data_IF_026327934437
#
_entry.id   IF_026327934437
#
_cell.length_a   1.000
_cell.length_b   1.000
_cell.length_c   1.000
_cell.angle_alpha   90.00
_cell.angle_beta   90.00
_cell.angle_gamma   90.00
#
_symmetry.space_group_name_H-M   'P 1'
#
loop_
_entity.id
_entity.type
_entity.pdbx_description
1 polymer ?
#
# COMPACT_ATOMS: atom_id res chain seq x y z
N UNK A 1 26.02 19.90 9.91
CA UNK A 1 25.32 20.08 8.81
C UNK A 1 23.96 19.42 9.28
N UNK A 2 22.55 19.84 8.79
CA UNK A 2 21.47 19.28 9.25
C UNK A 2 21.52 17.96 8.05
N UNK A 3 21.52 16.82 8.80
CA UNK A 3 21.55 15.67 8.05
C UNK A 3 20.07 15.56 7.14
N UNK A 4 19.83 15.54 5.68
CA UNK A 4 18.45 15.17 5.08
C UNK A 4 17.55 14.37 5.56
N UNK A 5 16.70 15.14 5.76
CA UNK A 5 15.07 14.05 6.23
C UNK A 5 14.87 13.51 4.86
N UNK A 6 14.71 12.33 4.95
CA UNK A 6 14.40 11.30 3.42
C UNK A 6 12.69 10.95 4.17
N UNK A 7 12.14 11.33 2.90
CA UNK A 7 10.41 11.47 3.08
C UNK A 7 10.39 9.89 1.99
N UNK A 8 10.15 8.69 2.27
CA UNK A 8 10.26 7.67 1.31
C UNK A 8 9.22 7.42 0.19
N UNK A 9 7.92 8.65 0.72
CA UNK A 9 7.21 8.25 -0.42
C UNK A 9 7.15 9.51 -1.02
N UNK A 10 7.97 10.43 -1.03
CA UNK A 10 8.29 11.94 -1.90
C UNK A 10 9.72 11.31 -2.06
N UNK A 11 10.52 10.40 -2.59
CA UNK A 11 11.83 10.33 -3.50
C UNK A 11 11.75 10.69 -4.65
N UNK A 12 12.64 11.46 -5.22
CA UNK A 12 12.71 11.83 -6.38
C UNK A 12 12.68 10.91 -7.73
N UNK A 13 11.82 10.47 -8.64
CA UNK A 13 11.29 9.17 -9.32
C UNK A 13 9.63 9.14 -9.61
N UNK A 14 8.91 9.19 -8.23
CA UNK A 14 7.44 9.42 -7.91
C UNK A 14 6.84 10.12 -9.45
N UNK A 15 7.46 11.42 -10.01
CA UNK A 15 7.28 11.84 -11.23
C UNK A 15 7.99 11.86 -12.23
N UNK A 16 9.25 11.14 -12.59
CA UNK A 16 9.95 10.68 -13.76
C UNK A 16 10.10 9.46 -13.97
N UNK A 17 9.65 8.34 -13.38
CA UNK A 17 9.31 7.53 -13.82
C UNK A 17 7.62 7.71 -14.58
N UNK A 18 7.48 6.98 -15.99
CA UNK A 18 6.23 7.27 -16.65
C UNK A 18 5.05 6.54 -15.57
N UNK A 19 4.16 7.37 -14.50
CA UNK A 19 3.36 6.75 -14.52
C UNK A 19 2.27 6.16 -15.72
N UNK A 20 1.55 5.60 -15.82
CA UNK A 20 0.46 6.25 -17.05
C UNK A 20 -0.58 7.21 -16.52
N UNK A 21 -0.29 8.27 -17.39
CA UNK A 21 -0.46 9.77 -17.03
C UNK A 21 -1.80 9.35 -16.65
N UNK A 22 -2.28 10.19 -15.28
CA UNK A 22 -3.65 10.04 -15.25
C UNK A 22 -4.88 10.42 -16.62
N UNK A 23 -3.69 10.70 -17.58
CA UNK A 23 -4.82 11.33 -18.63
C UNK A 23 -3.87 10.81 -19.85
N UNK A 24 -3.43 9.19 -20.30
CA UNK A 24 -2.69 8.23 -20.74
C UNK A 24 -3.19 8.21 -21.96
N UNK A 25 -2.76 8.38 -23.47
CA UNK A 25 -3.58 7.54 -24.65
C UNK A 25 -4.34 6.92 -24.09
N UNK A 26 -4.50 5.98 -23.62
CA UNK A 26 -5.00 4.72 -23.41
C UNK A 26 -6.41 5.13 -21.90
N UNK A 27 -6.13 5.61 -21.21
CA UNK A 27 -6.79 6.25 -20.13
C UNK A 27 -7.19 8.09 -20.26
N UNK A 28 -7.87 8.91 -21.60
CA UNK A 28 -7.77 9.93 -21.43
C UNK A 28 -9.01 10.10 -20.34
N UNK A 29 -10.21 9.60 -19.89
CA UNK A 29 -10.62 9.59 -18.40
C UNK A 29 -10.67 9.79 -17.29
N UNK A 30 -9.35 9.21 -17.25
CA UNK A 30 -8.71 8.93 -15.87
C UNK A 30 -9.28 7.70 -15.26
N UNK A 31 -9.94 6.89 -15.62
CA UNK A 31 -10.68 5.89 -15.04
C UNK A 31 -10.50 4.73 -13.82
N UNK A 32 -8.64 4.83 -14.54
CA UNK A 32 -7.85 3.77 -13.87
C UNK A 32 -7.30 4.28 -13.00
N UNK A 33 -7.16 5.45 -12.27
CA UNK A 33 -6.51 6.90 -11.03
C UNK A 33 -7.73 7.03 -10.32
N UNK A 34 -8.94 7.14 -10.99
CA UNK A 34 -10.18 6.73 -10.04
C UNK A 34 -10.56 5.03 -9.24
N UNK A 35 -10.39 4.31 -10.00
CA UNK A 35 -10.99 3.16 -9.80
C UNK A 35 -9.95 2.79 -8.67
N UNK A 36 -8.69 3.33 -8.44
CA UNK A 36 -7.43 2.81 -7.55
C UNK A 36 -7.98 3.86 -6.66
N UNK A 37 -7.98 4.86 -6.28
CA UNK A 37 -8.41 5.59 -5.08
C UNK A 37 -9.55 5.18 -4.67
N UNK A 38 -10.48 4.84 -5.54
CA UNK A 38 -12.00 4.11 -4.67
C UNK A 38 -11.23 2.94 -4.13
N UNK A 39 -10.65 2.10 -4.62
CA UNK A 39 -10.34 0.41 -3.96
C UNK A 39 -9.62 1.12 -2.86
N UNK A 40 -8.14 2.04 -3.03
CA UNK A 40 -7.27 2.17 -1.75
C UNK A 40 -8.44 2.38 -0.28
N UNK A 41 -9.77 3.32 -0.65
CA UNK A 41 -10.17 4.12 -0.03
C UNK A 41 -11.50 2.80 0.80
N UNK A 42 -11.39 2.09 -0.06
CA UNK A 42 -12.51 0.64 0.48
C UNK A 42 -10.99 -0.17 1.65
N UNK A 43 -10.07 -0.32 1.09
CA UNK A 43 -8.87 -0.97 2.03
C UNK A 43 -8.22 -0.49 3.29
N UNK A 44 -8.66 1.24 3.07
CA UNK A 44 -8.59 1.63 4.14
C UNK A 44 -9.64 1.58 5.12
N UNK A 45 -10.86 1.60 5.15
CA UNK A 45 -12.19 2.20 6.01
C UNK A 45 -13.18 0.56 5.75
N UNK A 46 -12.86 -0.23 5.16
CA UNK A 46 -13.12 -1.65 5.10
C UNK A 46 -13.35 -2.19 6.06
N UNK A 47 -11.79 -2.47 6.88
CA UNK A 47 -11.22 -3.52 7.66
C UNK A 47 -11.97 -2.74 8.73
N UNK A 48 -12.47 -1.78 9.50
CA UNK A 48 -12.82 -0.86 10.67
C UNK A 48 -13.82 -1.30 10.78
N UNK A 49 -14.36 -2.00 9.91
CA UNK A 49 -16.19 -2.51 10.10
C UNK A 49 -16.26 -4.12 10.36
N UNK A 50 -17.63 -4.50 10.93
CA UNK A 50 -17.72 -5.98 11.19
C UNK A 50 -17.93 -6.24 9.99
N UNK A 51 -17.74 -7.95 10.01
CA UNK A 51 -17.65 -8.34 8.13
C UNK A 51 -19.14 -8.14 7.37
N UNK A 52 -20.17 -8.60 8.55
CA UNK A 52 -21.31 -8.46 8.21
C UNK A 52 -21.69 -7.12 7.39
N UNK A 53 -21.17 -5.77 7.94
CA UNK A 53 -21.36 -4.42 7.25
C UNK A 53 -20.43 -4.06 5.96
N UNK A 54 -19.08 -5.07 6.18
CA UNK A 54 -18.71 -4.30 4.72
C UNK A 54 -19.21 -4.12 3.44
N UNK A 55 -19.93 -5.24 3.15
CA UNK A 55 -20.39 -5.40 1.75
C UNK A 55 -21.95 -4.40 1.91
N UNK A 56 -22.44 -4.10 2.58
CA UNK A 56 -23.66 -3.07 2.22
C UNK A 56 -22.56 -1.28 2.56
N UNK A 57 -21.69 -1.36 3.45
CA UNK A 57 -20.91 -0.08 3.31
C UNK A 57 -20.36 0.16 2.16
N UNK A 58 -19.54 -0.39 1.41
CA UNK A 58 -19.09 -0.77 0.53
C UNK A 58 -19.78 -0.45 -1.01
N UNK A 59 -21.11 -1.17 -1.13
CA UNK A 59 -22.21 -0.74 -2.08
C UNK A 59 -22.52 1.04 -1.34
N UNK A 60 -22.80 0.97 -0.60
CA UNK A 60 -23.35 2.35 -0.77
C UNK A 60 -22.19 3.78 -0.76
N UNK A 61 -21.05 3.21 -0.87
CA UNK A 61 -19.61 4.13 -0.77
C UNK A 61 -19.96 4.56 -2.27
N UNK A 62 -19.41 2.70 -3.16
CA UNK A 62 -19.20 3.10 -4.39
C UNK A 62 -20.35 3.73 -5.45
N UNK A 63 -21.91 3.47 -4.72
CA UNK A 63 -22.92 4.76 -5.33
C UNK A 63 -23.03 5.59 -5.63
N UNK A 64 -22.30 6.10 -4.78
CA UNK A 64 -21.89 7.96 -4.76
C UNK A 64 -21.99 8.75 -6.09
N UNK A 65 -22.84 9.35 -6.65
CA UNK A 65 -22.90 9.70 -7.94
C UNK A 65 -21.47 10.52 -8.28
N UNK A 66 -20.60 11.14 -7.42
CA UNK A 66 -19.12 11.61 -7.62
C UNK A 66 -18.18 11.26 -7.91
N UNK A 67 -18.58 9.31 -8.20
CA UNK A 67 -17.28 8.01 -8.52
C UNK A 67 -17.85 8.20 -9.81
N UNK A 68 -19.13 8.34 -10.59
CA UNK A 68 -18.97 7.91 -11.80
C UNK A 68 -19.06 6.98 -12.02
N UNK A 69 -19.72 5.58 -11.72
CA UNK A 69 -19.04 4.35 -11.91
C UNK A 69 -20.62 4.04 -12.32
N UNK A 70 -20.81 2.94 -13.15
CA UNK A 70 -22.07 2.23 -13.08
C UNK A 70 -22.26 1.07 -12.64
N UNK A 71 -23.22 0.32 -12.67
CA UNK A 71 -23.44 -0.65 -11.66
C UNK A 71 -22.58 -2.08 -11.67
N UNK A 72 -21.88 -2.17 -12.51
CA UNK A 72 -21.17 -3.48 -12.98
C UNK A 72 -20.18 -2.87 -12.83
N UNK A 73 -19.62 -1.98 -12.90
CA UNK A 73 -18.40 -1.57 -12.09
C UNK A 73 -18.41 -1.05 -10.51
N UNK A 74 -19.34 -0.44 -10.40
CA UNK A 74 -19.66 -1.17 -8.57
C UNK A 74 -19.33 -1.98 -7.94
N UNK A 75 -19.74 -3.16 -8.76
CA UNK A 75 -19.76 -4.53 -8.29
C UNK A 75 -18.67 -5.27 -8.98
N UNK A 76 -17.69 -4.85 -9.48
CA UNK A 76 -16.56 -5.71 -9.86
C UNK A 76 -15.34 -4.86 -8.55
N UNK A 77 -15.80 -3.73 -8.47
CA UNK A 77 -14.53 -3.25 -7.50
C UNK A 77 -15.32 -3.47 -6.21
N UNK A 78 -16.24 -3.69 -5.87
CA UNK A 78 -16.76 -4.70 -4.27
C UNK A 78 -15.89 -6.00 -4.25
N UNK A 79 -16.77 -6.69 -5.07
CA UNK A 79 -15.64 -7.76 -5.33
C UNK A 79 -14.64 -8.12 -5.20
N UNK A 80 -13.77 -7.46 -5.61
CA UNK A 80 -12.27 -7.57 -5.84
C UNK A 80 -11.79 -7.03 -4.48
N UNK A 81 -11.95 -6.15 -3.81
CA UNK A 81 -11.72 -5.47 -2.28
C UNK A 81 -12.27 -6.48 -1.39
N UNK A 82 -13.70 -7.19 -1.19
CA UNK A 82 -14.09 -7.96 -0.35
C UNK A 82 -13.58 -9.08 -0.23
N UNK A 83 -12.88 -9.61 -1.64
CA UNK A 83 -12.20 -11.52 -2.03
C UNK A 83 -10.54 -10.59 -1.26
N UNK A 84 -10.14 -9.83 -1.40
CA UNK A 84 -8.96 -9.21 -0.94
C UNK A 84 -8.67 -9.64 0.73
N UNK A 85 -9.59 -8.86 1.66
CA UNK A 85 -10.41 -8.45 2.76
C UNK A 85 -10.41 -10.28 3.47
N UNK A 86 -10.97 -11.05 2.43
CA UNK A 86 -10.87 -12.29 2.89
C UNK A 86 -9.81 -13.24 2.71
N UNK A 87 -8.83 -12.63 1.36
CA UNK A 87 -7.54 -13.80 1.28
C UNK A 87 -7.14 -13.88 2.87
N UNK A 88 -7.22 -15.32 3.06
CA UNK A 88 -6.32 -15.79 4.04
C UNK A 88 -4.96 -15.63 4.65
N UNK A 89 -4.08 -15.23 3.02
CA UNK A 89 -2.93 -14.83 3.44
C UNK A 89 -2.49 -13.95 3.80
N UNK A 90 -3.59 -12.83 4.24
CA UNK A 90 -3.75 -11.11 4.38
C UNK A 90 -4.51 -11.29 5.44
N UNK A 91 -5.53 -11.74 5.93
CA UNK A 91 -6.98 -11.59 6.56
C UNK A 91 -6.39 -11.02 7.84
N UNK A 92 -5.32 -11.25 8.30
CA UNK A 92 -4.60 -10.87 9.64
C UNK A 92 -4.35 -9.41 9.53
N UNK A 93 -3.50 -8.98 8.19
CA UNK A 93 -3.34 -7.70 7.95
C UNK A 93 -4.33 -6.72 8.41
N UNK A 94 -5.96 -7.11 8.24
CA UNK A 94 -6.94 -6.67 8.18
C UNK A 94 -7.87 -6.26 9.51
N UNK A 95 -7.21 -7.17 10.39
CA UNK A 95 -7.66 -7.12 11.72
C UNK A 95 -7.98 -6.13 12.39
N UNK A 96 -8.51 -6.10 13.78
CA UNK A 96 -8.44 -5.36 14.62
C UNK A 96 -7.52 -4.50 15.27
N UNK A 97 -6.59 -4.99 15.40
CA UNK A 97 -5.19 -4.67 15.56
C UNK A 97 -4.28 -3.59 14.78
N UNK A 98 -4.72 -3.85 13.53
CA UNK A 98 -4.06 -3.17 12.48
C UNK A 98 -4.66 -1.92 12.15
N UNK A 99 -3.38 -0.69 11.87
CA UNK A 99 -3.06 0.50 11.80
C UNK A 99 -3.45 0.86 10.32
N UNK A 100 -4.69 1.45 9.87
CA UNK A 100 -4.53 2.01 8.58
C UNK A 100 -3.41 3.91 8.61
N UNK A 101 -3.01 3.59 7.55
CA UNK A 101 -2.48 5.09 7.71
C UNK A 101 -1.56 5.43 8.37
N UNK A 102 -0.79 4.51 9.12
CA UNK A 102 0.28 4.64 10.39
C UNK A 102 1.54 5.44 9.82
N UNK A 103 1.35 6.42 10.86
CA UNK A 103 2.56 7.66 10.60
C UNK A 103 4.01 6.23 11.37
N UNK A 104 5.17 6.57 10.05
CA UNK A 104 6.38 6.42 10.70
C UNK A 104 7.37 6.95 11.03
N UNK A 105 8.56 7.49 11.82
CA UNK A 105 9.33 7.98 11.70
C UNK A 105 10.53 7.80 12.61
N UNK A 106 11.89 7.74 12.41
CA UNK A 106 13.03 7.15 12.84
C UNK A 106 14.31 7.54 12.06
N UNK A 107 15.42 7.35 12.75
CA UNK A 107 16.57 7.87 12.03
C UNK A 107 17.77 6.57 11.33
N UNK A 108 17.90 6.68 10.69
CA UNK A 108 18.92 5.66 9.54
C UNK A 108 19.93 5.90 9.33
N UNK A 109 21.00 5.38 9.53
CA UNK A 109 22.28 6.01 9.04
C UNK A 109 22.81 7.41 9.44
N UNK A 110 21.89 8.00 10.44
CA UNK A 110 22.14 9.78 10.30
C UNK A 110 21.25 10.26 9.95
N UNK A 111 20.21 9.59 9.25
CA UNK A 111 19.04 10.49 8.32
C UNK A 111 18.05 10.22 9.05
N UNK A 112 17.13 11.47 9.49
CA UNK A 112 15.70 11.42 10.13
C UNK A 112 14.92 10.59 8.76
N UNK A 113 14.18 9.78 8.79
CA UNK A 113 13.38 8.99 7.38
C UNK A 113 11.91 9.12 8.47
N UNK A 114 10.97 10.23 7.24
CA UNK A 114 9.52 10.11 7.89
C UNK A 114 8.59 9.65 6.82
N UNK A 115 6.95 9.01 6.90
CA UNK A 115 6.66 8.44 6.25
C UNK A 115 5.34 8.26 6.58
N UNK A 116 4.28 7.45 5.84
CA UNK A 116 3.13 7.50 6.29
C UNK A 116 2.74 6.10 5.53
N UNK A 117 2.36 4.63 6.29
CA UNK A 117 2.39 3.69 5.62
C UNK A 117 0.61 3.14 5.49
N UNK A 118 0.16 2.68 3.98
CA UNK A 118 -0.82 2.33 4.55
C UNK A 118 -1.65 1.26 5.20
N UNK A 119 -0.78 0.70 5.78
CA UNK A 119 -1.38 -0.58 6.84
C UNK A 119 0.08 -1.19 7.86
N UNK A 120 -0.27 -1.23 8.90
CA UNK A 120 0.72 -1.60 9.67
C UNK A 120 -0.06 -2.55 10.61
N UNK A 121 0.73 -3.43 10.84
CA UNK A 121 0.40 -4.98 12.04
C UNK A 121 1.53 -4.86 12.73
N UNK A 122 1.42 -5.04 14.18
CA UNK A 122 2.46 -5.30 15.44
C UNK A 122 1.96 -6.54 15.77
N UNK A 123 2.35 -7.34 15.67
CA UNK A 123 2.51 -8.84 16.31
C UNK A 123 3.23 -9.05 17.52
N UNK A 124 3.01 -10.21 18.49
CA UNK A 124 4.18 -10.41 19.28
C UNK A 124 5.55 -10.75 18.68
N UNK A 125 5.40 -11.42 17.93
CA UNK A 125 6.94 -11.59 17.13
C UNK A 125 7.12 -11.62 15.34
N UNK A 126 6.08 -10.25 15.19
CA UNK A 126 6.50 -9.97 13.32
C UNK A 126 5.88 -8.50 13.47
N UNK A 127 6.17 -7.96 12.63
CA UNK A 127 5.50 -6.57 11.98
C UNK A 127 5.53 -6.57 10.66
N UNK A 128 4.01 -6.39 10.12
CA UNK A 128 3.91 -6.56 8.91
C UNK A 128 3.45 -5.25 8.15
N UNK A 129 3.99 -4.75 6.91
CA UNK A 129 4.08 -3.21 6.74
C UNK A 129 2.82 -3.19 4.83
N UNK A 130 1.74 -3.29 4.91
CA UNK A 130 1.76 -3.06 3.60
C UNK A 130 1.63 -1.09 2.84
N UNK A 131 1.58 -1.17 2.01
CA UNK A 131 1.26 -0.07 0.78
C UNK A 131 0.85 -0.41 -0.37
N UNK A 132 -0.06 0.69 -0.75
CA UNK A 132 -1.32 -0.10 -1.94
C UNK A 132 -0.66 0.67 -3.20
N UNK A 133 -0.22 0.07 -3.98
CA UNK A 133 0.06 0.73 -5.09
C UNK A 133 -1.70 0.84 -6.63
N UNK A 134 -1.81 1.90 -6.92
CA UNK A 134 -2.84 2.29 -7.29
C UNK A 134 -2.71 2.47 -8.96
N UNK A 135 -1.37 3.05 -9.04
CA UNK A 135 -1.75 3.95 -10.75
C UNK A 135 -0.91 2.68 -11.75
N UNK A 136 -0.58 1.38 -11.66
CA UNK A 136 0.28 0.43 -12.60
C UNK A 136 -0.51 -1.05 -12.41
N UNK A 137 -0.01 -1.76 -13.40
CA UNK A 137 -0.80 -2.92 -13.41
C UNK A 137 0.36 -3.63 -12.78
N UNK A 138 0.24 -4.39 -11.59
CA UNK A 138 1.20 -4.91 -10.68
C UNK A 138 2.03 -6.02 -11.86
N UNK A 139 3.41 -5.73 -11.87
CA UNK A 139 4.33 -6.75 -12.38
C UNK A 139 4.65 -8.21 -11.95
N UNK A 140 5.43 -9.37 -12.64
CA UNK A 140 4.93 -10.49 -12.60
C UNK A 140 5.62 -10.95 -11.32
N UNK A 141 7.03 -10.36 -11.12
CA UNK A 141 7.73 -10.71 -10.08
C UNK A 141 7.91 -9.97 -9.14
N UNK A 142 8.35 -10.05 -7.55
CA UNK A 142 8.57 -8.88 -7.00
C UNK A 142 10.54 -8.09 -7.69
N UNK A 143 11.08 -9.01 -7.89
CA UNK A 143 12.09 -7.96 -8.74
C UNK A 143 12.23 -7.06 -9.49
N UNK A 144 10.73 -7.34 -10.51
CA UNK A 144 10.59 -6.37 -11.34
C UNK A 144 9.62 -5.19 -10.54
N UNK A 145 9.53 -5.07 -9.62
CA UNK A 145 9.27 -3.71 -8.39
C UNK A 145 9.99 -2.80 -8.77
N UNK A 146 9.67 -1.23 -9.33
CA UNK A 146 10.40 -0.35 -9.59
C UNK A 146 11.48 -0.39 -8.54
N UNK A 147 12.69 -0.08 -8.46
CA UNK A 147 13.10 0.03 -7.50
C UNK A 147 13.08 1.48 -6.30
N UNK A 148 12.23 2.16 -6.78
CA UNK A 148 11.87 3.14 -5.98
C UNK A 148 10.52 2.78 -4.69
N UNK A 149 10.18 1.90 -5.52
CA UNK A 149 8.91 1.61 -4.42
C UNK A 149 9.99 0.45 -3.39
N UNK A 150 10.86 -0.27 -4.05
CA UNK A 150 11.72 -1.11 -3.08
C UNK A 150 12.46 0.01 -1.94
N UNK A 151 13.41 0.64 -2.65
CA UNK A 151 13.72 1.63 -1.61
C UNK A 151 12.80 2.18 -0.69
N UNK A 152 11.57 2.69 -0.78
CA UNK A 152 10.75 3.22 0.17
C UNK A 152 10.02 2.54 1.24
N UNK A 153 10.16 0.67 0.78
CA UNK A 153 9.51 -0.20 1.68
C UNK A 153 10.60 -0.88 2.28
N UNK A 154 12.19 -0.44 1.85
CA UNK A 154 13.50 -0.98 2.78
C UNK A 154 13.25 -0.04 3.84
N UNK A 155 13.21 1.57 3.30
CA UNK A 155 13.17 2.69 4.46
C UNK A 155 12.34 2.63 5.66
N UNK A 156 11.03 2.17 5.55
CA UNK A 156 10.21 1.75 5.98
C UNK A 156 10.56 0.84 7.41
N UNK A 157 11.05 -0.60 6.52
CA UNK A 157 11.60 -2.20 7.04
C UNK A 157 12.59 -1.24 7.98
N UNK A 158 13.86 -0.42 7.46
CA UNK A 158 14.49 -0.08 8.34
C UNK A 158 14.57 0.28 9.86
N UNK A 159 13.43 1.76 9.73
CA UNK A 159 12.62 2.24 10.68
C UNK A 159 12.00 1.64 11.71
N UNK A 160 11.36 0.43 11.30
CA UNK A 160 10.15 -0.07 12.01
C UNK A 160 11.24 -1.19 12.56
N UNK A 161 12.68 -1.92 12.18
CA UNK A 161 13.38 -2.79 12.96
C UNK A 161 14.02 -2.13 14.08
N UNK A 162 14.39 -1.03 14.13
CA UNK A 162 14.45 -0.05 15.18
C UNK A 162 13.65 0.07 16.36
N UNK A 163 12.20 0.43 15.63
CA UNK A 163 11.58 0.44 16.89
C UNK A 163 10.80 -0.87 17.46
N UNK A 164 10.43 -2.14 16.93
CA UNK A 164 10.39 -3.33 17.24
C UNK A 164 11.71 -3.90 17.59
N UNK A 165 12.77 -4.11 18.69
CA UNK A 165 13.97 -4.79 18.54
C UNK A 165 13.47 -6.56 18.85
N UNK A 166 14.15 -7.62 17.77
CA UNK A 166 13.64 -8.83 18.04
C UNK A 166 12.28 -9.65 17.70
N UNK A 167 11.76 -8.19 16.74
CA UNK A 167 10.53 -9.00 15.45
C UNK A 167 10.95 -8.72 14.01
N UNK A 168 10.62 -10.38 13.14
CA UNK A 168 10.52 -9.94 11.81
C UNK A 168 9.83 -8.54 11.47
N UNK A 169 10.51 -8.15 10.50
CA UNK A 169 9.35 -7.06 9.70
C UNK A 169 9.61 -7.20 8.33
N UNK A 170 8.23 -7.76 7.85
CA UNK A 170 7.92 -8.32 6.45
C UNK A 170 7.10 -6.68 5.61
N UNK A 171 7.37 -6.87 4.68
CA UNK A 171 7.06 -5.92 3.66
C UNK A 171 6.33 -6.40 3.00
N UNK A 172 4.99 -5.81 2.03
CA UNK A 172 4.39 -6.59 0.68
C UNK A 172 3.67 -5.26 0.37
N UNK A 173 3.32 -5.28 -1.15
CA UNK A 173 2.20 -3.77 -1.66
C UNK A 173 1.22 -4.80 -2.22
N UNK A 174 0.28 -4.34 -2.17
CA UNK A 174 -0.71 -4.30 -2.56
C UNK A 174 -1.26 -3.62 -4.31
N UNK A 175 -1.82 -4.37 -5.17
CA UNK A 175 -1.69 -3.40 -6.63
C UNK A 175 -3.27 -3.99 -6.38
N UNK A 176 -4.00 -2.51 -6.66
CA UNK A 176 -5.19 -2.24 -6.41
C UNK A 176 -5.89 -3.08 -7.84
N UNK A 177 -4.85 -2.80 -9.15
CA UNK A 177 -5.47 -3.29 -10.12
C UNK A 177 -6.26 -4.35 -10.52
N UNK A 178 -5.75 -5.72 -9.82
CA UNK A 178 -6.47 -6.86 -9.48
C UNK A 178 -6.59 -7.30 -8.32
N UNK A 179 -6.06 -6.21 -7.00
CA UNK A 179 -6.46 -6.94 -5.63
C UNK A 179 -5.37 -7.89 -5.17
N UNK A 180 -4.33 -7.25 -5.82
CA UNK A 180 -3.09 -8.69 -5.70
C UNK A 180 -2.00 -8.26 -4.43
N UNK A 181 -1.92 -9.10 -3.91
CA UNK A 181 -0.49 -9.14 -2.71
C UNK A 181 0.63 -9.81 -3.20
N UNK A 182 2.07 -8.85 -2.97
CA UNK A 182 2.96 -9.34 -3.72
C UNK A 182 4.28 -8.87 -2.46
N UNK A 183 4.23 -9.91 -1.77
CA UNK A 183 5.80 -9.90 -0.42
C UNK A 183 7.13 -9.67 -1.13
N UNK A 184 7.45 -8.72 0.08
CA UNK A 184 8.63 -8.38 -0.88
C UNK A 184 9.99 -8.84 -0.42
N UNK A 185 10.43 -9.76 -0.43
CA UNK A 185 11.26 -11.03 0.07
C UNK A 185 12.46 -9.82 0.79
N UNK A 186 12.71 -10.34 1.96
CA UNK A 186 13.70 -9.72 2.93
C UNK A 186 15.20 -9.71 1.84
N UNK A 187 15.93 -10.56 1.73
CA UNK A 187 17.20 -10.11 0.72
C UNK A 187 16.57 -9.29 -0.33
N UNK A 188 15.40 -8.77 -1.05
CA UNK A 188 15.45 -7.97 -2.10
C UNK A 188 15.26 -6.66 -1.72
N UNK A 189 15.30 -6.15 -0.48
CA UNK A 189 14.86 -5.02 0.30
C UNK A 189 16.22 -4.62 0.72
N UNK A 190 17.34 -5.49 1.35
CA UNK A 190 18.16 -5.76 1.86
C UNK A 190 18.99 -4.86 1.02
N UNK A 191 18.77 -5.26 -0.28
CA UNK A 191 19.77 -4.34 -1.45
C UNK A 191 19.27 -2.83 -1.62
N UNK A 192 18.24 -2.64 -0.82
CA UNK A 192 17.51 -1.28 -1.20
C UNK A 192 17.88 -0.79 -0.07
N UNK A 193 18.15 -1.01 1.50
CA UNK A 193 17.83 -0.29 2.20
C UNK A 193 18.85 1.31 2.59
N UNK A 194 18.48 2.17 3.10
CA UNK A 194 19.14 3.39 3.09
C UNK A 194 20.80 3.06 4.11
N UNK A 195 21.90 3.44 3.89
CA UNK A 195 23.07 3.49 3.71
C UNK A 195 23.01 3.66 5.55
N UNK A 196 23.46 2.52 6.20
CA UNK A 196 23.10 3.06 8.12
C UNK A 196 25.07 3.50 8.36
#
# INVERSE_FOLDING_TARGET
>A
AAEAAIMPSALPGEQETPAAAPHGAADPEGRRFRRGRLVHALLQHLPERPVEERRAAGRRFLARPGHGLDEAEQASILEEVLALLAAPDIADVFGPDSLAEAPIAGTVGGRLVTGQVDRLVVKPDRVLVLDYKTNRPPPATAEEVAPLYLRQMAAYRAVLRQAFPGRAVDCALVWTYGARLMPLPAPLLDRYAPDA
#
